data_IF_535646250397
#
_entry.id   IF_535646250397
#
_cell.length_a   1.000
_cell.length_b   1.000
_cell.length_c   1.000
_cell.angle_alpha   90.00
_cell.angle_beta   90.00
_cell.angle_gamma   90.00
#
_symmetry.space_group_name_H-M   'P 1'
#
loop_
_entity.id
_entity.type
_entity.pdbx_description
1 polymer ?
#
# COMPACT_ATOMS: atom_id res chain seq x y z
N UNK A 1 11.53 -22.25 24.69
CA UNK A 1 10.77 -22.57 23.22
C UNK A 1 9.96 -21.57 23.00
N UNK A 2 10.55 -20.42 22.24
CA UNK A 2 9.55 -19.09 22.51
C UNK A 2 7.86 -18.75 21.84
N UNK A 3 6.81 -18.52 22.30
CA UNK A 3 5.39 -18.88 21.30
C UNK A 3 5.44 -18.56 20.19
N UNK A 4 5.26 -19.51 19.02
CA UNK A 4 4.96 -18.83 18.21
C UNK A 4 3.78 -17.64 18.04
N UNK A 5 4.52 -16.41 17.17
CA UNK A 5 3.12 -15.80 16.73
C UNK A 5 2.76 -15.63 15.65
N UNK A 6 1.24 -15.86 15.85
CA UNK A 6 0.60 -16.20 14.06
C UNK A 6 -0.12 -14.57 13.14
N UNK A 7 0.79 -14.32 12.45
CA UNK A 7 0.10 -13.26 11.49
C UNK A 7 -1.19 -13.83 10.09
N UNK A 8 -2.09 -13.20 10.27
CA UNK A 8 -2.91 -13.14 9.13
C UNK A 8 -2.91 -11.86 8.25
N UNK A 9 -2.50 -11.92 6.89
CA UNK A 9 -2.89 -10.82 6.01
C UNK A 9 -3.93 -11.14 4.79
N UNK A 10 -4.63 -10.14 4.75
CA UNK A 10 -5.39 -9.87 4.65
C UNK A 10 -5.12 -9.09 2.88
N UNK A 11 -5.51 -9.71 1.67
CA UNK A 11 -4.77 -9.30 0.39
C UNK A 11 -3.13 -9.43 0.22
N UNK A 12 -2.61 -10.60 1.00
CA UNK A 12 -0.73 -10.67 1.21
C UNK A 12 -0.22 -10.84 0.12
N UNK A 13 -0.77 -11.58 -1.46
CA UNK A 13 -0.85 -11.86 -2.48
C UNK A 13 -0.08 -10.71 -3.44
N UNK A 14 -0.84 -9.26 -2.64
CA UNK A 14 -0.40 -8.06 -3.16
C UNK A 14 1.26 -7.82 -2.76
N UNK A 15 1.50 -6.73 -3.46
CA UNK A 15 3.05 -5.95 -3.74
C UNK A 15 3.67 -6.02 -2.22
N UNK A 16 2.68 -5.00 -1.19
CA UNK A 16 3.28 -5.20 -0.14
C UNK A 16 3.33 -6.41 0.80
N UNK A 17 1.75 -6.83 0.84
CA UNK A 17 1.71 -8.51 1.14
C UNK A 17 2.99 -9.15 1.19
N UNK A 18 3.54 -9.18 -0.04
CA UNK A 18 4.55 -10.38 -0.28
C UNK A 18 6.02 -9.90 0.55
N UNK A 19 6.16 -8.59 0.33
CA UNK A 19 7.54 -8.15 0.98
C UNK A 19 7.16 -7.96 2.44
N UNK A 20 5.63 -8.30 3.11
CA UNK A 20 5.69 -8.04 4.81
C UNK A 20 5.56 -9.58 4.84
N UNK A 21 5.18 -10.25 4.03
CA UNK A 21 5.81 -12.16 4.59
C UNK A 21 7.29 -12.72 4.85
N UNK A 22 7.87 -12.12 3.38
CA UNK A 22 9.21 -11.88 3.60
C UNK A 22 9.64 -11.53 5.27
N UNK A 23 9.69 -10.07 5.04
CA UNK A 23 9.95 -9.51 6.27
C UNK A 23 9.50 -10.57 7.70
N UNK A 24 8.61 -10.55 7.86
CA UNK A 24 7.82 -11.75 8.89
C UNK A 24 9.10 -12.92 8.94
N UNK A 25 9.21 -13.85 7.95
CA UNK A 25 10.19 -14.99 8.23
C UNK A 25 11.46 -14.19 8.61
N UNK A 26 11.88 -13.35 8.40
CA UNK A 26 13.21 -12.68 8.52
C UNK A 26 13.54 -12.30 9.35
N UNK A 27 12.43 -12.45 10.73
CA UNK A 27 12.69 -12.46 11.70
C UNK A 27 13.44 -13.52 13.13
N UNK A 28 14.27 -12.94 13.39
CA UNK A 28 15.58 -14.18 13.89
C UNK A 28 14.57 -14.30 15.27
N UNK A 29 14.33 -13.66 16.32
CA UNK A 29 13.84 -13.72 17.26
C UNK A 29 12.42 -14.48 17.73
N UNK A 30 11.44 -14.29 16.74
CA UNK A 30 10.40 -14.78 16.83
C UNK A 30 10.11 -16.61 16.26
N UNK A 31 9.26 -17.04 16.13
CA UNK A 31 8.94 -17.90 15.53
C UNK A 31 7.23 -18.06 14.98
N UNK A 32 7.36 -17.49 13.58
CA UNK A 32 6.71 -17.00 12.84
C UNK A 32 5.40 -18.22 11.85
N UNK A 33 4.93 -17.89 12.33
CA UNK A 33 3.33 -18.36 11.89
C UNK A 33 2.53 -17.41 10.88
N UNK A 34 2.01 -17.75 9.12
CA UNK A 34 1.63 -16.49 8.55
C UNK A 34 0.56 -17.14 7.60
N UNK A 35 -0.49 -16.58 7.75
CA UNK A 35 -1.77 -17.15 6.71
C UNK A 35 -2.24 -15.89 5.74
N UNK A 36 -1.97 -16.03 4.58
CA UNK A 36 -2.89 -15.34 3.68
C UNK A 36 -4.06 -15.53 3.22
N UNK A 37 -4.92 -14.67 3.32
CA UNK A 37 -6.30 -14.62 2.46
C UNK A 37 -5.93 -13.97 1.27
N UNK A 38 -6.19 -13.59 -0.40
CA UNK A 38 -6.36 -12.87 -0.85
C UNK A 38 -6.80 -13.61 -2.51
N UNK A 39 -7.43 -12.85 -3.12
CA UNK A 39 -8.41 -13.40 -4.32
C UNK A 39 -7.36 -13.19 -5.88
N UNK A 40 -6.13 -13.00 -5.65
CA UNK A 40 -5.74 -12.76 -6.69
C UNK A 40 -5.92 -11.65 -8.11
N UNK A 41 -6.68 -10.84 -7.54
CA UNK A 41 -7.54 -9.84 -8.45
C UNK A 41 -6.16 -9.26 -9.01
N UNK A 42 -5.15 -8.53 -8.26
CA UNK A 42 -4.26 -7.82 -8.61
C UNK A 42 -3.04 -8.45 -8.50
N UNK A 43 -2.74 -9.75 -8.38
CA UNK A 43 -1.64 -10.75 -8.00
C UNK A 43 -1.67 -11.93 -8.93
N UNK A 44 -0.88 -12.60 -9.03
CA UNK A 44 -0.85 -14.36 -9.60
C UNK A 44 0.25 -15.34 -8.45
N UNK A 45 -0.54 -16.31 -8.81
CA UNK A 45 -0.76 -17.64 -7.75
C UNK A 45 1.22 -17.82 -7.61
N UNK A 46 1.64 -17.34 -8.62
CA UNK A 46 3.35 -17.34 -8.56
C UNK A 46 3.45 -16.47 -7.02
N UNK A 47 2.82 -15.01 -6.81
CA UNK A 47 3.70 -14.80 -5.91
C UNK A 47 3.35 -15.01 -4.60
N UNK A 48 2.96 -16.46 -4.38
CA UNK A 48 2.29 -17.02 -2.68
C UNK A 48 3.44 -18.43 -2.96
N UNK A 49 3.79 -19.16 -4.46
CA UNK A 49 4.37 -20.14 -4.42
C UNK A 49 6.13 -20.29 -3.75
N UNK A 50 6.81 -18.78 -3.75
CA UNK A 50 7.71 -19.14 -2.53
C UNK A 50 7.97 -19.06 -1.59
N UNK A 51 6.70 -19.04 -0.62
CA UNK A 51 6.58 -19.21 0.65
C UNK A 51 6.03 -20.72 0.92
N UNK A 52 6.20 -21.76 -0.04
CA UNK A 52 6.08 -23.02 0.40
C UNK A 52 6.98 -23.48 0.97
N UNK A 53 8.28 -23.37 0.56
CA UNK A 53 9.52 -23.38 1.50
C UNK A 53 8.88 -23.66 3.27
N UNK A 54 8.52 -22.14 3.40
CA UNK A 54 8.37 -22.71 4.74
C UNK A 54 7.17 -23.54 5.48
N UNK A 55 6.60 -24.55 4.76
CA UNK A 55 5.76 -25.64 5.05
C UNK A 55 4.72 -25.53 6.08
N UNK A 56 4.44 -25.94 7.28
CA UNK A 56 3.65 -25.44 8.01
C UNK A 56 3.56 -24.30 8.68
N UNK A 57 4.31 -23.44 8.37
CA UNK A 57 4.80 -21.97 9.08
C UNK A 57 3.77 -21.09 8.12
N UNK A 58 3.79 -21.22 6.65
CA UNK A 58 3.12 -20.30 5.40
C UNK A 58 1.37 -21.07 4.97
N UNK A 59 0.43 -20.37 5.35
CA UNK A 59 -0.88 -20.92 4.42
C UNK A 59 -1.33 -19.94 3.37
N UNK A 60 -2.08 -20.44 2.34
CA UNK A 60 -2.07 -19.34 1.41
C UNK A 60 -3.76 -20.32 1.53
N UNK A 61 -4.96 -19.31 1.20
CA UNK A 61 -6.22 -19.45 1.15
C UNK A 61 -6.73 -18.34 -0.33
N UNK A 62 -7.03 -19.02 -1.26
CA UNK A 62 -7.29 -18.06 -2.80
C UNK A 62 -8.91 -18.01 -2.26
N UNK A 63 -9.56 -16.69 -1.31
CA UNK A 63 -11.33 -16.44 -1.58
C UNK A 63 -11.11 -15.39 -1.46
N UNK A 64 -12.21 -14.61 -2.18
CA UNK A 64 -12.86 -13.17 -2.21
C UNK A 64 -13.30 -13.02 -0.08
N UNK A 65 -12.76 -11.96 -0.09
CA UNK A 65 -13.17 -11.24 1.46
C UNK A 65 -14.37 -10.93 1.56
N UNK A 66 -15.05 -10.32 0.29
CA UNK A 66 -16.66 -9.48 0.21
C UNK A 66 -17.62 -10.64 0.19
N UNK A 67 -17.31 -12.41 -0.24
CA UNK A 67 -18.30 -13.26 -0.21
C UNK A 67 -17.47 -14.17 0.73
N UNK A 68 -16.67 -14.10 1.50
CA UNK A 68 -16.29 -15.13 2.32
C UNK A 68 -17.65 -15.71 3.85
N UNK A 69 -17.41 -16.66 3.70
CA UNK A 69 -18.59 -16.90 4.74
C UNK A 69 -18.39 -16.63 6.35
N UNK A 70 -18.63 -15.17 7.16
CA UNK A 70 -18.70 -14.84 8.46
C UNK A 70 -18.10 -16.12 8.84
N UNK A 71 -18.52 -16.90 9.53
CA UNK A 71 -18.06 -17.96 10.49
C UNK A 71 -17.15 -18.49 9.77
N UNK A 72 -16.60 -18.71 8.78
CA UNK A 72 -15.25 -18.89 8.25
C UNK A 72 -14.48 -18.05 8.19
N UNK A 73 -14.11 -16.85 8.18
CA UNK A 73 -13.42 -15.47 8.61
C UNK A 73 -13.09 -16.20 9.74
N UNK A 74 -13.84 -15.78 10.82
CA UNK A 74 -13.59 -15.98 12.07
C UNK A 74 -13.39 -16.81 12.61
N UNK A 75 -13.38 -18.35 12.00
CA UNK A 75 -12.58 -19.26 12.59
C UNK A 75 -11.38 -19.45 11.98
N UNK A 76 -10.91 -19.17 11.09
CA UNK A 76 -9.20 -18.79 11.09
C UNK A 76 -9.01 -17.58 11.26
N UNK A 77 -9.41 -16.32 11.64
CA UNK A 77 -8.87 -15.62 12.32
C UNK A 77 -8.41 -14.98 14.08
N UNK A 78 -9.30 -16.33 14.58
CA UNK A 78 -9.03 -16.38 15.94
C UNK A 78 -8.15 -17.31 15.96
N UNK A 79 -7.37 -17.59 15.40
CA UNK A 79 -6.06 -18.45 15.84
C UNK A 79 -4.84 -17.69 15.22
N UNK A 80 -4.80 -16.58 14.86
CA UNK A 80 -4.26 -15.16 14.86
C UNK A 80 -4.00 -14.54 15.80
N UNK A 81 -3.02 -13.94 15.64
CA UNK A 81 -2.68 -12.81 17.13
C UNK A 81 -2.60 -11.37 16.64
N UNK A 82 -2.10 -11.22 14.98
CA UNK A 82 -2.02 -9.88 14.19
C UNK A 82 -2.63 -10.06 12.66
N UNK A 83 -3.71 -9.31 12.94
CA UNK A 83 -3.69 -8.88 11.15
C UNK A 83 -3.38 -7.85 10.38
N UNK A 84 -3.13 -8.09 9.31
CA UNK A 84 -2.89 -6.64 8.72
C UNK A 84 -3.81 -6.75 7.55
N UNK A 85 -4.52 -5.65 7.09
CA UNK A 85 -5.82 -5.58 6.15
C UNK A 85 -5.11 -4.70 5.50
N UNK A 86 -4.05 -5.34 4.21
CA UNK A 86 -3.85 -4.88 2.82
C UNK A 86 -4.79 -4.76 1.82
N UNK A 87 -5.90 -5.71 1.76
CA UNK A 87 -6.63 -6.14 0.92
C UNK A 87 -7.39 -4.79 0.34
N UNK A 88 -7.86 -4.29 -0.71
CA UNK A 88 -8.46 -3.12 -1.31
C UNK A 88 -8.15 -2.77 -2.90
N UNK A 89 -8.89 -2.11 -3.75
CA UNK A 89 -9.14 -2.05 -4.71
C UNK A 89 -7.95 -0.48 -4.69
N UNK A 90 -6.57 -0.40 -5.74
CA UNK A 90 -5.71 0.63 -5.59
C UNK A 90 -5.28 0.75 -7.22
N UNK A 91 -4.67 1.69 -7.39
CA UNK A 91 -3.53 2.37 -8.46
C UNK A 91 -4.49 3.35 -9.12
N UNK A 92 -3.66 3.74 -9.59
CA UNK A 92 -4.18 5.80 -10.43
C UNK A 92 -5.05 5.21 -11.82
N UNK A 93 -4.53 4.41 -12.59
CA UNK A 93 -5.16 3.83 -14.14
C UNK A 93 -6.86 3.33 -13.30
N UNK A 94 -6.55 2.35 -12.21
CA UNK A 94 -8.22 1.21 -11.94
C UNK A 94 -8.84 2.28 -11.26
N UNK A 95 -8.56 3.11 -10.44
CA UNK A 95 -9.17 4.23 -10.02
C UNK A 95 -9.93 5.15 -11.16
N UNK A 96 -9.10 5.85 -12.18
CA UNK A 96 -10.11 6.14 -13.12
C UNK A 96 -11.14 5.50 -14.19
N UNK A 97 -10.21 4.80 -14.38
CA UNK A 97 -10.90 3.68 -15.22
C UNK A 97 -12.38 2.98 -14.49
N UNK A 98 -12.42 2.64 -13.29
CA UNK A 98 -13.32 2.02 -12.79
C UNK A 98 -14.13 2.58 -11.54
N UNK A 99 -13.95 3.81 -11.29
CA UNK A 99 -14.27 4.57 -10.21
C UNK A 99 -14.98 4.59 -9.21
N UNK A 100 -16.78 3.54 -9.77
CA UNK A 100 -17.43 3.17 -8.94
C UNK A 100 -17.27 1.54 -8.48
N UNK A 101 -16.10 0.52 -9.07
CA UNK A 101 -16.04 -0.25 -8.52
C UNK A 101 -15.18 -0.17 -7.89
N UNK A 102 -13.94 0.27 -7.52
CA UNK A 102 -12.86 0.53 -6.42
C UNK A 102 -13.56 1.34 -5.29
N UNK A 103 -14.61 2.32 -5.61
CA UNK A 103 -15.24 2.70 -4.45
C UNK A 103 -16.04 1.63 -4.11
N UNK A 104 -16.91 1.19 -4.52
CA UNK A 104 -17.47 0.31 -3.72
C UNK A 104 -17.03 -1.51 -3.12
N UNK A 105 -16.10 -1.96 -3.92
CA UNK A 105 -14.82 -2.51 -3.11
C UNK A 105 -14.66 -2.37 -2.05
N UNK A 106 -14.07 -1.33 -1.89
CA UNK A 106 -13.38 -1.20 -0.92
C UNK A 106 -13.94 -0.83 0.48
N UNK A 107 -15.48 -0.29 0.08
CA UNK A 107 -16.62 0.36 1.43
C UNK A 107 -17.13 -1.12 1.22
N UNK A 108 -17.43 -2.12 0.57
CA UNK A 108 -17.82 -3.70 1.14
C UNK A 108 -17.09 -4.40 1.72
N UNK A 109 -15.61 -4.24 1.54
CA UNK A 109 -14.47 -4.92 2.65
C UNK A 109 -14.61 -4.11 4.07
N UNK A 110 -14.76 -3.07 4.07
CA UNK A 110 -15.26 -2.63 5.29
C UNK A 110 -16.21 -2.40 5.94
N UNK A 111 -17.62 -2.64 5.48
CA UNK A 111 -18.67 -2.90 5.57
C UNK A 111 -18.49 -4.58 6.00
N UNK A 112 -18.23 -5.53 5.73
CA UNK A 112 -18.00 -6.84 5.85
C UNK A 112 -16.65 -6.69 7.39
N UNK A 113 -15.92 -6.37 7.02
CA UNK A 113 -14.81 -7.13 8.08
C UNK A 113 -14.86 -6.00 9.49
N UNK A 114 -15.41 -5.10 9.34
CA UNK A 114 -15.20 -4.21 10.28
C UNK A 114 -16.06 -4.86 12.05
N UNK A 115 -17.38 -5.41 11.48
CA UNK A 115 -18.11 -5.72 12.56
C UNK A 115 -17.82 -7.44 12.99
N UNK A 116 -16.56 -8.03 11.44
CA UNK A 116 -16.16 -9.03 12.31
C UNK A 116 -14.88 -9.21 13.16
N UNK A 117 -14.07 -7.72 13.21
CA UNK A 117 -13.34 -7.41 14.15
C UNK A 117 -13.38 -7.46 15.35
N UNK A 118 -14.37 -6.49 15.49
CA UNK A 118 -15.71 -6.47 16.87
C UNK A 118 -15.79 -7.43 17.84
N UNK A 119 -15.59 -9.11 17.15
CA UNK A 119 -15.93 -9.89 17.50
C UNK A 119 -13.89 -10.76 17.66
N UNK A 120 -13.59 -10.33 17.53
CA UNK A 120 -12.16 -10.57 17.68
C UNK A 120 -11.41 -9.73 18.65
N UNK A 121 -12.16 -9.26 19.25
CA UNK A 121 -11.79 -8.07 20.58
C UNK A 121 -10.33 -8.39 21.25
N UNK A 122 -9.67 -8.98 21.29
CA UNK A 122 -8.52 -9.57 21.51
C UNK A 122 -6.94 -9.33 20.40
N UNK A 123 -7.22 -9.25 19.29
CA UNK A 123 -6.69 -9.73 17.98
C UNK A 123 -6.57 -7.85 17.37
N UNK A 124 -4.96 -7.35 17.27
CA UNK A 124 -4.27 -6.83 16.87
C UNK A 124 -4.88 -6.01 15.36
N UNK A 125 -5.68 -5.33 14.44
CA UNK A 125 -5.65 -5.04 13.14
C UNK A 125 -4.82 -3.83 12.77
N UNK A 126 -4.12 -4.02 12.01
CA UNK A 126 -2.99 -2.84 11.52
C UNK A 126 -4.17 -3.09 9.57
N UNK A 127 -4.44 -1.70 9.52
CA UNK A 127 -5.32 -0.88 8.28
C UNK A 127 -4.38 -0.37 8.04
N UNK A 128 -4.59 -1.08 6.45
CA UNK A 128 -3.60 -0.29 4.85
C UNK A 128 -4.75 1.00 4.40
N UNK A 129 -4.30 2.44 5.27
CA UNK A 129 -4.95 3.53 4.44
C UNK A 129 -4.37 4.29 3.33
N UNK A 130 -4.71 5.38 3.31
CA UNK A 130 -3.84 5.55 2.00
C UNK A 130 -3.54 7.06 2.06
N UNK A 131 -2.55 7.92 1.66
CA UNK A 131 -1.87 9.76 1.78
C UNK A 131 -2.69 10.29 1.04
N UNK A 132 -3.66 9.87 0.26
CA UNK A 132 -4.70 10.00 -1.20
C UNK A 132 -5.66 11.43 -0.28
N UNK A 133 -6.19 11.31 1.55
CA UNK A 133 -6.87 11.26 2.46
C UNK A 133 -6.51 13.28 2.26
N UNK A 134 -4.92 13.34 2.03
CA UNK A 134 -4.88 14.95 2.73
C UNK A 134 -4.51 15.59 1.39
N UNK A 135 -5.28 15.03 0.28
CA UNK A 135 -5.26 16.07 -0.99
C UNK A 135 -3.91 16.49 -1.06
N UNK A 136 -3.81 18.22 -0.74
CA UNK A 136 -2.88 18.63 -1.34
C UNK A 136 -1.61 18.75 0.03
N UNK A 137 -2.23 18.57 0.78
CA UNK A 137 -1.75 18.39 2.04
C UNK A 137 -2.22 19.95 2.97
N UNK A 138 -1.62 20.36 4.44
CA UNK A 138 -0.36 19.56 4.67
C UNK A 138 -0.99 18.23 5.30
N UNK A 139 0.50 17.13 5.70
CA UNK A 139 1.01 16.01 5.57
C UNK A 139 1.06 15.76 6.89
N UNK A 140 0.77 16.10 7.95
CA UNK A 140 0.38 15.62 9.49
C UNK A 140 -1.10 14.87 9.83
N UNK A 141 -0.63 13.77 10.62
CA UNK A 141 -1.97 12.42 11.11
C UNK A 141 -3.03 13.58 11.86
N UNK A 142 -2.79 14.36 12.25
CA UNK A 142 -3.60 15.34 12.48
C UNK A 142 -4.49 16.04 11.68
N UNK A 143 -3.97 16.64 10.46
CA UNK A 143 -4.31 17.59 9.96
C UNK A 143 -5.69 17.05 9.14
N UNK A 144 -6.84 17.96 8.97
CA UNK A 144 -7.86 17.81 7.93
C UNK A 144 -7.55 16.70 7.01
N UNK A 145 -8.58 16.24 6.59
CA UNK A 145 -8.86 15.54 5.61
C UNK A 145 -9.27 16.53 4.06
N UNK A 146 -8.29 16.51 3.26
CA UNK A 146 -8.70 17.32 2.37
C UNK A 146 -9.20 16.14 0.72
N UNK A 147 -10.60 15.73 0.96
CA UNK A 147 -10.99 15.08 -0.40
C UNK A 147 -11.61 16.37 -1.45
N UNK A 148 -10.85 16.18 -2.75
CA UNK A 148 -11.45 17.20 -3.96
C UNK A 148 -12.97 17.07 -4.33
N UNK A 149 -13.42 17.50 -5.42
CA UNK A 149 -14.97 17.49 -5.34
C UNK A 149 -15.84 16.45 -5.73
N UNK A 150 -16.82 15.76 -5.64
CA UNK A 150 -16.94 14.79 -6.17
C UNK A 150 -17.80 14.62 -7.56
N UNK A 151 -17.61 15.61 -8.36
CA UNK A 151 -17.36 16.04 -9.88
C UNK A 151 -16.20 15.07 -10.47
N UNK A 152 -14.84 14.90 -9.91
CA UNK A 152 -13.66 14.02 -9.88
C UNK A 152 -13.46 12.79 -9.35
N UNK A 153 -14.07 11.79 -9.95
CA UNK A 153 -14.12 10.82 -9.42
C UNK A 153 -13.31 9.55 -8.85
N UNK A 154 -12.20 10.40 -9.11
CA UNK A 154 -10.76 9.74 -8.05
C UNK A 154 -10.69 9.99 -7.20
N UNK A 155 -11.27 10.66 -6.30
CA UNK A 155 -11.66 10.84 -5.10
C UNK A 155 -12.70 10.15 -4.03
N UNK A 156 -13.24 9.23 -4.93
CA UNK A 156 -14.03 8.23 -4.25
C UNK A 156 -13.53 7.14 -3.35
N UNK A 157 -11.78 6.53 -4.07
CA UNK A 157 -11.03 5.93 -3.43
C UNK A 157 -10.32 6.37 -1.98
N UNK A 158 -9.99 7.61 -2.24
CA UNK A 158 -9.44 8.31 -0.95
C UNK A 158 -10.95 8.55 0.24
N UNK A 159 -11.78 8.94 -0.22
CA UNK A 159 -13.49 8.96 0.49
C UNK A 159 -13.73 7.73 1.10
N UNK A 160 -13.47 6.45 0.07
CA UNK A 160 -13.66 5.14 0.98
C UNK A 160 -12.52 4.68 2.04
N UNK A 161 -11.49 5.19 1.95
CA UNK A 161 -10.26 5.07 2.34
C UNK A 161 -10.42 5.65 4.05
N UNK A 162 -10.73 6.97 4.01
CA UNK A 162 -11.37 7.82 4.96
C UNK A 162 -12.45 7.62 5.86
N UNK A 163 -13.38 7.17 4.97
CA UNK A 163 -14.58 6.46 5.55
C UNK A 163 -13.89 4.89 7.06
N UNK A 164 -13.71 4.58 5.93
CA UNK A 164 -12.89 3.16 6.88
C UNK A 164 -12.42 3.53 7.63
N UNK A 165 -11.39 4.29 7.99
CA UNK A 165 -10.51 4.60 9.23
C UNK A 165 -11.32 5.85 10.24
N UNK A 166 -12.44 6.10 10.23
CA UNK A 166 -13.82 6.82 10.86
C UNK A 166 -14.59 5.23 11.06
N UNK A 167 -14.62 4.25 10.62
CA UNK A 167 -15.09 2.90 11.11
C UNK A 167 -14.55 2.47 12.04
N UNK A 168 -13.31 2.39 11.85
CA UNK A 168 -11.99 1.46 12.86
C UNK A 168 -12.01 2.33 13.89
N UNK A 169 -11.86 3.68 13.76
CA UNK A 169 -11.50 4.62 15.33
C UNK A 169 -13.32 4.40 15.70
N UNK A 170 -14.27 4.49 15.57
CA UNK A 170 -15.07 4.42 16.16
C UNK A 170 -15.61 2.47 16.38
N UNK A 171 -14.21 1.96 16.51
CA UNK A 171 -14.94 0.26 16.95
C UNK A 171 -14.39 0.33 18.27
N UNK A 172 -13.85 -0.92 18.92
CA UNK A 172 -13.66 -0.63 20.19
C UNK A 172 -12.34 -2.32 19.81
N UNK A 173 -12.14 -2.76 19.21
CA UNK A 173 -10.27 -4.02 18.77
C UNK A 173 -9.24 -3.05 18.70
N UNK A 174 -8.38 -3.45 19.07
CA UNK A 174 -7.06 -3.02 19.37
C UNK A 174 -7.02 -2.44 17.31
N UNK A 175 -6.54 -1.43 17.25
CA UNK A 175 -5.91 -1.57 15.86
C UNK A 175 -5.03 -0.36 15.48
N UNK A 176 -4.54 -0.28 14.83
CA UNK A 176 -3.04 0.90 14.55
C UNK A 176 -3.76 1.05 12.83
N UNK A 177 -3.77 2.45 12.43
CA UNK A 177 -4.28 3.02 11.02
C UNK A 177 -2.74 3.09 10.46
N UNK A 178 -2.33 2.72 8.97
CA UNK A 178 -1.60 3.63 8.42
C UNK A 178 -1.21 4.59 7.27
N UNK A 179 -0.77 5.16 7.02
CA UNK A 179 -1.23 5.87 5.34
C UNK A 179 -0.41 5.55 4.72
N UNK A 180 -0.04 4.82 3.75
CA UNK A 180 1.14 4.79 2.80
C UNK A 180 1.26 6.16 2.14
N UNK A 181 2.77 6.28 1.69
CA UNK A 181 3.24 7.51 0.97
C UNK A 181 3.95 6.96 -0.33
N UNK A 182 3.48 6.56 -1.56
CA UNK A 182 3.95 6.24 -2.50
C UNK A 182 5.19 4.83 -2.52
N UNK A 183 4.79 3.88 -1.72
CA UNK A 183 5.43 2.86 -1.95
C UNK A 183 5.91 2.28 -3.00
N UNK A 184 7.52 1.98 -3.12
CA UNK A 184 7.86 1.31 -4.58
C UNK A 184 9.06 0.31 -3.88
N UNK A 185 9.13 -0.31 -4.88
CA UNK A 185 10.18 -1.39 -5.08
C UNK A 185 9.61 -3.04 -5.75
N UNK A 186 11.06 -3.82 -5.85
CA UNK A 186 10.80 -5.10 -6.51
C UNK A 186 9.27 -5.84 -6.81
N UNK A 187 8.93 -5.96 -8.03
CA UNK A 187 7.69 -6.93 -8.02
C UNK A 187 6.63 -5.80 -7.58
N UNK A 188 6.52 -4.52 -7.76
CA UNK A 188 5.64 -3.86 -8.00
C UNK A 188 5.34 -4.00 -9.28
N UNK A 189 4.09 -4.25 -9.96
CA UNK A 189 3.48 -4.07 -11.17
C UNK A 189 3.34 -2.87 -11.93
N UNK A 190 3.45 -2.16 -12.78
CA UNK A 190 3.16 -0.76 -13.79
C UNK A 190 2.37 -0.99 -13.99
N UNK A 191 1.43 -1.80 -14.38
CA UNK A 191 -0.28 -1.78 -14.89
C UNK A 191 -1.47 -0.73 -14.33
N UNK A 192 -1.28 -1.03 -13.09
CA UNK A 192 -2.14 0.13 -12.22
C UNK A 192 -1.44 1.79 -12.20
N UNK A 193 -1.28 1.80 -12.86
CA UNK A 193 -0.33 4.02 -12.91
C UNK A 193 0.39 4.16 -12.17
N UNK A 194 0.67 3.40 -11.05
CA UNK A 194 1.68 4.00 -10.38
C UNK A 194 3.06 4.58 -11.34
N UNK A 195 3.87 5.73 -11.17
CA UNK A 195 4.63 6.48 -12.28
C UNK A 195 6.12 5.31 -12.16
N UNK A 196 7.09 5.42 -10.73
CA UNK A 196 8.00 4.66 -11.20
C UNK A 196 8.15 3.63 -11.53
N UNK A 197 6.81 2.63 -10.81
CA UNK A 197 7.06 1.01 -11.59
C UNK A 197 6.95 1.26 -13.39
N UNK A 198 6.21 1.97 -13.53
CA UNK A 198 5.78 2.75 -15.20
C UNK A 198 6.70 2.72 -15.73
N UNK A 199 7.96 3.61 -15.15
CA UNK A 199 8.75 4.39 -15.94
C UNK A 199 9.87 3.28 -15.64
N UNK A 200 10.55 2.23 -14.94
CA UNK A 200 11.17 1.23 -14.92
C UNK A 200 10.84 0.38 -15.84
N UNK A 201 9.47 -0.02 -15.83
CA UNK A 201 9.49 -0.98 -17.01
C UNK A 201 9.46 -0.37 -18.40
N UNK A 202 9.07 0.30 -18.53
CA UNK A 202 9.20 1.07 -19.86
C UNK A 202 10.92 1.43 -20.33
N UNK A 203 11.89 1.78 -19.34
CA UNK A 203 13.61 1.83 -19.50
C UNK A 203 13.93 0.28 -19.61
N UNK A 204 13.24 -0.21 -18.99
CA UNK A 204 13.58 -1.97 -19.18
C UNK A 204 13.77 -2.52 -20.97
N UNK A 205 12.75 -2.01 -21.25
CA UNK A 205 12.12 -2.88 -22.76
C UNK A 205 12.63 -1.55 -23.41
N UNK A 206 13.49 -0.56 -23.19
CA UNK A 206 13.71 0.71 -24.02
C UNK A 206 12.72 1.22 -24.81
N UNK A 207 11.64 1.56 -24.39
CA UNK A 207 10.29 1.97 -24.62
C UNK A 207 10.21 3.65 -24.06
N UNK A 208 9.38 4.35 -24.16
CA UNK A 208 9.42 5.64 -24.47
C UNK A 208 9.06 6.07 -22.72
N UNK A 209 9.44 6.66 -22.07
CA UNK A 209 9.33 7.25 -20.34
C UNK A 209 8.10 8.22 -20.91
N UNK A 210 6.64 8.13 -20.57
CA UNK A 210 5.72 8.92 -20.81
C UNK A 210 5.27 10.20 -19.46
N UNK A 211 5.76 11.06 -19.53
CA UNK A 211 5.09 12.05 -18.20
C UNK A 211 3.92 12.69 -18.57
N UNK A 212 3.20 12.88 -17.80
CA UNK A 212 1.75 13.52 -17.82
C UNK A 212 1.75 14.63 -17.28
N UNK A 213 1.05 15.94 -18.23
CA UNK A 213 1.24 17.29 -17.98
C UNK A 213 2.80 18.07 -18.05
N UNK A 214 2.92 18.85 -17.00
CA UNK A 214 4.35 19.14 -16.97
C UNK A 214 5.38 18.96 -16.51
N UNK A 215 4.83 17.48 -15.53
CA UNK A 215 5.87 16.61 -15.06
C UNK A 215 6.58 17.55 -13.45
N UNK A 216 5.67 18.71 -13.28
CA UNK A 216 6.23 19.24 -11.81
C UNK A 216 5.80 18.92 -11.06
N UNK A 217 4.38 18.35 -11.20
CA UNK A 217 4.49 17.21 -9.51
C UNK A 217 5.48 16.70 -8.78
N UNK A 218 5.53 17.04 -7.35
CA UNK A 218 6.63 16.43 -6.52
C UNK A 218 6.03 15.26 -5.88
N UNK A 219 6.98 13.75 -5.65
CA UNK A 219 6.79 13.45 -5.01
C UNK A 219 7.64 12.72 -3.90
N UNK A 220 7.88 11.49 -2.95
CA UNK A 220 8.85 11.17 -2.34
C UNK A 220 8.57 9.78 -2.37
N UNK A 221 9.56 8.79 -2.48
CA UNK A 221 9.36 7.53 -2.79
C UNK A 221 9.79 6.71 -1.55
N UNK A 222 9.34 5.76 -0.80
CA UNK A 222 9.64 4.74 0.29
C UNK A 222 10.03 3.40 -0.11
N UNK A 223 11.24 3.29 -0.01
CA UNK A 223 11.26 1.74 -0.58
C UNK A 223 10.52 0.49 0.44
N UNK A 224 10.06 -0.62 -0.71
CA UNK A 224 9.31 -1.43 0.32
C UNK A 224 9.32 -1.97 1.90
N UNK A 225 11.05 -2.08 1.57
CA UNK A 225 11.92 -3.04 2.90
C UNK A 225 11.37 -1.98 4.29
N UNK A 226 11.98 -0.88 3.80
CA UNK A 226 11.56 -0.10 4.37
C UNK A 226 9.73 0.41 5.48
N UNK A 227 9.20 0.33 4.12
CA UNK A 227 7.93 0.36 4.80
C UNK A 227 7.60 -0.51 5.61
N UNK A 228 7.69 -1.87 5.32
CA UNK A 228 7.63 -3.29 6.08
C UNK A 228 7.95 -3.77 7.36
N UNK A 229 8.89 -2.95 7.65
CA UNK A 229 9.97 -2.94 8.72
C UNK A 229 9.40 -1.90 9.60
N UNK A 230 8.40 -1.02 9.33
CA UNK A 230 8.51 0.00 10.45
C UNK A 230 6.25 -0.55 10.45
N UNK A 231 5.86 -0.86 9.15
CA UNK A 231 4.47 -2.21 9.85
C UNK A 231 4.16 -3.05 10.84
N UNK A 232 5.32 -3.85 10.53
CA UNK A 232 5.87 -4.61 11.89
C UNK A 232 5.71 -4.14 12.88
N UNK A 233 6.88 -2.94 13.08
CA UNK A 233 6.91 -2.51 14.41
C UNK A 233 5.52 -1.40 15.01
N UNK A 234 4.99 -1.00 13.60
CA UNK A 234 3.47 -0.53 14.33
C UNK A 234 2.57 -1.15 14.57
N UNK A 235 2.66 -2.58 14.54
CA UNK A 235 1.70 -3.70 14.75
C UNK A 235 1.59 -3.99 16.23
N UNK A 236 2.83 -3.41 16.81
CA UNK A 236 2.61 -3.27 18.26
C UNK A 236 1.83 -2.29 19.32
N UNK A 237 1.54 -0.93 18.46
CA UNK A 237 0.71 0.00 18.94
C UNK A 237 -0.67 -0.28 18.89
N UNK A 238 -1.85 0.85 19.37
CA UNK A 238 -2.81 0.62 19.20
C UNK A 238 -4.04 2.28 19.99
N UNK A 239 -4.86 2.07 18.87
CA UNK A 239 -5.49 3.27 19.03
C UNK A 239 -5.01 4.51 18.17
N UNK A 240 -4.01 4.42 17.30
CA UNK A 240 -3.08 5.25 16.67
C UNK A 240 -2.90 5.01 15.31
N UNK A 241 -2.80 6.66 14.23
CA UNK A 241 -2.90 6.59 13.14
C UNK A 241 -1.64 6.68 12.99
N UNK A 242 -0.58 6.65 11.72
CA UNK A 242 0.83 6.96 11.40
C UNK A 242 0.44 6.92 9.89
N UNK A 243 1.85 8.00 9.43
CA UNK A 243 2.19 7.86 7.88
C UNK A 243 3.28 6.89 7.76
N UNK A 244 3.31 6.11 6.81
CA UNK A 244 4.30 5.42 6.40
C UNK A 244 4.99 6.30 5.18
N UNK A 245 6.51 6.53 4.52
CA UNK A 245 6.91 6.87 3.49
C UNK A 245 8.98 7.35 3.88
N UNK A 246 8.92 8.36 2.74
CA UNK A 246 10.27 8.56 2.78
C UNK A 246 9.89 10.48 2.68
N UNK A 247 10.99 11.03 3.26
CA UNK A 247 10.39 12.36 3.17
C UNK A 247 11.85 13.59 2.63
N UNK A 248 13.00 12.39 2.50
CA UNK A 248 14.38 12.91 2.64
C UNK A 248 14.81 13.29 1.30
N UNK A 249 13.89 12.92 -0.29
CA UNK A 249 14.72 12.97 -1.35
C UNK A 249 13.23 13.21 -2.21
N UNK A 250 12.45 14.43 -2.25
CA UNK A 250 11.12 14.42 -2.59
C UNK A 250 12.30 15.20 -4.28
N UNK A 251 11.07 14.51 -5.28
CA UNK A 251 11.88 14.58 -6.34
C UNK A 251 10.60 14.79 -7.71
N UNK A 252 10.49 15.47 -8.65
CA UNK A 252 9.96 16.00 -9.60
C UNK A 252 9.58 15.27 -10.49
N UNK A 253 8.35 14.43 -11.44
CA UNK A 253 8.12 13.84 -12.26
C UNK A 253 9.05 13.63 -12.99
N UNK A 254 9.68 14.66 -13.74
CA UNK A 254 10.06 14.65 -14.94
C UNK A 254 11.80 14.80 -14.53
N UNK A 255 11.86 15.00 -13.72
CA UNK A 255 13.37 14.49 -13.10
C UNK A 255 13.73 13.00 -12.66
N UNK A 256 12.32 12.54 -12.22
CA UNK A 256 12.54 10.99 -12.06
C UNK A 256 12.65 10.35 -13.16
N UNK A 257 11.61 11.00 -14.56
CA UNK A 257 12.02 10.05 -15.41
C UNK A 257 13.76 9.88 -16.31
N UNK A 258 14.18 11.19 -15.80
CA UNK A 258 15.66 11.59 -16.49
C UNK A 258 16.41 10.70 -15.38
N UNK A 259 16.44 10.44 -14.11
CA UNK A 259 17.10 9.54 -13.21
C UNK A 259 16.83 8.57 -13.66
N UNK A 260 15.74 7.89 -13.65
CA UNK A 260 15.66 5.98 -14.35
C UNK A 260 16.12 6.00 -15.33
N UNK A 261 15.91 6.49 -16.51
CA UNK A 261 17.21 6.42 -17.95
C UNK A 261 18.35 6.36 -17.31
N UNK A 262 18.60 7.58 -16.79
CA UNK A 262 20.54 7.02 -16.45
C UNK A 262 20.63 6.15 -15.38
N UNK A 263 19.99 5.65 -14.90
CA UNK A 263 20.33 4.51 -14.17
C UNK A 263 19.84 3.22 -15.04
N UNK A 264 19.66 3.04 -15.32
CA UNK A 264 18.94 1.90 -16.26
C UNK A 264 19.99 1.88 -17.98
N UNK A 265 20.41 3.01 -17.92
CA UNK A 265 21.70 3.17 -19.33
C UNK A 265 20.55 2.92 -20.19
N UNK A 266 19.39 3.13 -19.89
CA UNK A 266 18.22 2.46 -21.39
C UNK A 266 18.59 3.70 -22.46
N UNK A 267 18.39 3.63 -23.88
CA UNK A 267 17.80 4.61 -24.72
C UNK A 267 16.81 4.96 -25.18
N UNK A 268 16.00 4.93 -23.83
CA UNK A 268 14.37 5.58 -23.85
C UNK A 268 14.59 7.04 -24.09
N UNK A 269 13.69 7.48 -24.88
CA UNK A 269 12.78 8.78 -24.61
C UNK A 269 12.28 9.30 -23.22
N UNK A 270 12.07 10.82 -23.50
CA UNK A 270 11.08 11.13 -22.32
C UNK A 270 9.46 12.05 -23.30
N UNK A 271 8.69 11.60 -23.21
CA UNK A 271 8.04 12.40 -23.76
C UNK A 271 6.40 12.37 -23.14
N UNK A 272 6.44 13.74 -23.43
CA UNK A 272 5.01 14.27 -22.51
C UNK A 272 3.93 14.09 -23.65
N UNK A 273 2.91 13.85 -22.32
CA UNK A 273 1.41 13.95 -23.14
C UNK A 273 0.52 14.44 -21.91
N UNK A 274 -0.95 15.25 -22.82
CA UNK A 274 -1.47 16.41 -21.69
C UNK A 274 -2.18 15.20 -20.70
N UNK A 275 -2.83 15.81 -19.86
CA UNK A 275 -3.78 14.80 -18.88
C UNK A 275 -4.97 14.40 -19.32
N UNK A 276 -5.01 14.99 -20.64
CA UNK A 276 -6.88 14.68 -21.24
C UNK A 276 -6.30 13.53 -22.45
N UNK A 277 -5.28 13.53 -22.56
CA UNK A 277 -4.76 12.47 -23.49
C UNK A 277 -4.49 11.07 -23.00
N UNK A 278 -4.56 11.34 -21.57
CA UNK A 278 -4.18 10.11 -21.05
C UNK A 278 -5.12 9.67 -20.22
N UNK A 279 -6.03 10.26 -19.53
CA UNK A 279 -6.99 9.74 -18.31
C UNK A 279 -8.12 10.69 -18.36
N UNK A 280 -9.28 9.84 -18.04
CA UNK A 280 -10.79 10.78 -18.04
C UNK A 280 -11.11 12.15 -17.80
N UNK A 281 -12.24 12.77 -18.12
CA UNK A 281 -11.92 14.26 -17.80
C UNK A 281 -12.07 14.26 -16.04
N UNK A 282 -12.45 13.03 -15.33
CA UNK A 282 -12.63 12.88 -14.23
C UNK A 282 -11.61 12.97 -13.20
N UNK A 283 -9.88 13.19 -13.69
CA UNK A 283 -9.06 12.57 -13.28
C UNK A 283 -8.25 14.14 -12.76
N UNK A 284 -7.84 13.95 -11.83
CA UNK A 284 -7.58 15.30 -10.88
C UNK A 284 -5.88 14.79 -10.49
N UNK A 285 -5.44 15.33 -10.19
CA UNK A 285 -3.28 14.99 -9.53
C UNK A 285 -3.48 16.20 -8.59
N UNK A 286 -2.34 15.65 -7.65
CA UNK A 286 -1.97 15.91 -6.32
C UNK A 286 -0.58 16.66 -6.84
N UNK A 287 -0.93 17.92 -6.85
CA UNK A 287 0.56 19.07 -7.03
C UNK A 287 1.78 18.15 -6.30
N UNK A 288 1.87 18.40 -4.90
CA UNK A 288 2.87 17.45 -4.23
C UNK A 288 2.04 17.18 -3.06
N UNK A 289 3.16 15.85 -2.58
CA UNK A 289 2.97 14.58 -1.38
C UNK A 289 3.94 13.80 -0.94
N UNK A 290 4.38 15.11 0.46
CA UNK A 290 5.67 14.45 1.28
C UNK A 290 4.86 14.02 2.63
N UNK A 291 5.51 13.24 3.21
CA UNK A 291 4.81 12.57 4.33
C UNK A 291 5.67 13.58 5.42
N UNK A 292 4.76 13.91 6.87
CA UNK A 292 5.24 14.15 8.13
C UNK A 292 5.65 12.72 8.77
N UNK A 293 7.11 12.62 9.24
CA UNK A 293 7.26 11.47 9.82
C UNK A 293 7.38 11.29 11.42
N UNK A 294 7.31 12.60 11.61
CA UNK A 294 7.61 12.76 13.01
C UNK A 294 7.16 12.00 13.90
N UNK A 295 5.94 11.93 13.78
CA UNK A 295 4.98 10.73 14.86
C UNK A 295 5.64 9.34 14.59
N UNK A 296 5.69 9.06 13.52
CA UNK A 296 6.21 7.53 13.36
C UNK A 296 7.69 7.36 13.63
N UNK A 297 8.68 8.37 13.45
CA UNK A 297 9.99 8.53 14.30
C UNK A 297 10.06 7.97 15.39
N UNK A 298 9.12 9.13 16.23
CA UNK A 298 9.11 9.49 17.80
C UNK A 298 8.50 7.79 18.70
N UNK A 299 7.26 7.49 17.73
CA UNK A 299 7.16 5.95 18.28
C UNK A 299 8.20 4.84 18.38
N UNK A 300 8.77 4.87 16.80
CA UNK A 300 9.42 3.54 16.58
C UNK A 300 10.62 3.62 16.00
N UNK A 301 11.50 4.99 16.04
CA UNK A 301 12.76 5.35 15.73
C UNK A 301 12.90 4.77 14.04
N UNK A 302 11.88 4.74 13.64
CA UNK A 302 11.71 4.69 12.16
C UNK A 302 12.38 6.03 11.63
N UNK A 303 13.38 5.77 10.79
CA UNK A 303 13.73 6.80 9.58
C UNK A 303 14.40 5.89 8.18
N UNK A 304 13.94 6.60 7.11
CA UNK A 304 14.23 5.79 5.77
C UNK A 304 15.44 5.12 5.38
N UNK A 305 15.80 3.87 4.98
CA UNK A 305 17.33 3.79 5.26
C UNK A 305 17.61 3.64 3.65
N UNK A 306 16.97 3.53 2.55
CA UNK A 306 17.25 3.56 1.42
C UNK A 306 16.57 4.35 0.45
N UNK A 307 17.85 4.81 -0.83
CA UNK A 307 17.51 6.39 -1.41
C UNK A 307 16.22 5.90 -2.52
N UNK A 308 16.49 6.98 -3.40
CA UNK A 308 15.49 6.80 -4.36
C UNK A 308 16.17 5.73 -5.18
N UNK A 309 17.55 5.89 -5.57
CA UNK A 309 19.03 4.81 -6.34
C UNK A 309 18.32 3.52 -6.04
N UNK A 310 18.41 3.02 -4.49
CA UNK A 310 18.26 2.42 -4.44
C UNK A 310 17.05 1.50 -5.07
N UNK A 311 16.10 2.67 -4.85
CA UNK A 311 14.48 1.85 -4.59
C UNK A 311 14.39 1.51 -6.81
N UNK A 312 15.34 2.65 -7.56
CA UNK A 312 15.15 2.02 -8.81
C UNK A 312 16.07 1.00 -9.45
N UNK A 313 17.47 0.68 -8.71
CA UNK A 313 18.34 -0.27 -8.54
C UNK A 313 17.47 -1.89 -8.47
N UNK A 314 17.03 -1.51 -7.42
CA UNK A 314 16.62 -2.97 -7.01
C UNK A 314 15.05 -3.36 -7.62
N UNK A 315 14.58 -2.21 -8.77
CA UNK A 315 13.42 -2.29 -9.13
C UNK A 315 14.02 -2.85 -10.82
N UNK A 316 15.19 -2.31 -11.25
CA UNK A 316 15.86 -2.50 -12.50
C UNK A 316 16.29 -4.27 -12.54
#
# INVERSE_FOLDING_TARGET
VGNTVNYLILGGAGFIGQHLTQALFDLKERHVGVTVIDNLTTSNRGATERFKEYKNLYRFIEADLTTMPDEEFLKIARKHDKIFHLAGSVGVENVDRNPAETLFNNLALANKLIPLFQQLRNRHVTFASTSEIYGEGPFNEEDNASIGPSSKLRWGYASAKLTTEFMIRASTFPYTIVRFFNVAGPGQLGDYGMVLPKFVNAAKNNQDLTVYGTGEQIRSFCHVKDAVEVLIKLSDTTGELFNIGNNSEPIMIKDLAEKVVALSGSESKIVTKTYEEAFSKHYGDIHRRIPDLKKVHDATGYTPKHSLDDIIRDML
#
